data_IF_879018819860
#
_entry.id   IF_879018819860
#
_cell.length_a   1.000
_cell.length_b   1.000
_cell.length_c   1.000
_cell.angle_alpha   90.00
_cell.angle_beta   90.00
_cell.angle_gamma   90.00
#
_symmetry.space_group_name_H-M   'P 1'
#
loop_
_entity.id
_entity.type
_entity.pdbx_description
1 polymer ?
#
# COMPACT_ATOMS: atom_id res chain seq x y z
N UNK A 1 16.76 -7.10 4.30
CA UNK A 1 15.16 -6.67 3.74
C UNK A 1 15.57 -5.35 4.05
N UNK A 2 16.01 -4.65 3.20
CA UNK A 2 16.00 -3.67 3.39
C UNK A 2 15.80 -2.74 1.98
N UNK A 3 14.78 -2.02 2.11
CA UNK A 3 14.03 -1.01 0.86
C UNK A 3 12.70 -1.80 0.15
N UNK A 4 12.13 -2.78 0.83
CA UNK A 4 10.99 -3.05 0.10
C UNK A 4 9.77 -2.34 0.71
N UNK A 5 9.72 -1.33 1.92
CA UNK A 5 8.56 -0.24 2.54
C UNK A 5 8.96 0.58 1.52
N UNK A 6 10.29 1.12 1.02
CA UNK A 6 10.73 2.12 0.51
C UNK A 6 10.05 2.12 -1.50
N UNK A 7 10.35 0.63 -1.90
CA UNK A 7 9.35 0.49 -3.27
C UNK A 7 8.17 0.74 -3.19
N UNK A 8 7.51 -0.15 -1.75
CA UNK A 8 5.67 0.37 -1.36
C UNK A 8 5.92 1.74 -1.26
N UNK A 9 6.13 2.20 -0.87
CA UNK A 9 5.65 3.72 -1.05
C UNK A 9 6.25 4.77 -1.95
N UNK A 10 7.42 4.25 -2.66
CA UNK A 10 7.70 4.81 -4.04
C UNK A 10 6.84 4.37 -5.06
N UNK A 11 5.56 2.87 -5.13
CA UNK A 11 4.59 3.04 -5.83
C UNK A 11 3.45 3.71 -5.11
N UNK A 12 3.25 3.81 -4.27
CA UNK A 12 1.56 4.81 -3.37
C UNK A 12 2.27 6.16 -4.08
N UNK A 13 3.56 6.40 -3.96
CA UNK A 13 3.59 8.32 -4.47
C UNK A 13 3.19 8.28 -6.10
N UNK A 14 3.64 7.18 -6.74
CA UNK A 14 3.35 7.15 -8.37
C UNK A 14 1.80 6.99 -8.37
N UNK A 15 1.00 6.36 -7.55
CA UNK A 15 -0.25 5.80 -8.39
C UNK A 15 -1.23 6.60 -7.20
N UNK A 16 -1.35 7.49 -6.40
CA UNK A 16 -2.19 7.90 -5.22
C UNK A 16 -1.74 9.65 -5.34
N UNK A 17 -2.73 10.30 -5.69
CA UNK A 17 -2.51 11.69 -5.13
C UNK A 17 -3.20 11.99 -4.33
N UNK A 18 -2.73 12.80 -2.81
CA UNK A 18 -3.33 13.46 -2.18
C UNK A 18 -3.87 12.54 -1.25
N UNK A 19 -3.64 11.52 -0.60
CA UNK A 19 -3.97 10.48 0.45
C UNK A 19 -3.85 10.38 1.89
N UNK A 20 -4.49 9.84 2.46
CA UNK A 20 -3.87 9.51 3.95
C UNK A 20 -3.35 7.82 4.06
N UNK A 21 -2.72 8.01 4.31
CA UNK A 21 -1.61 6.92 4.48
C UNK A 21 -1.21 6.69 6.15
N UNK A 22 -1.88 4.84 6.21
CA UNK A 22 -1.45 4.62 7.62
C UNK A 22 -0.99 3.09 7.41
N UNK A 23 -0.46 2.46 8.24
CA UNK A 23 0.37 1.58 8.77
C UNK A 23 -0.47 0.44 8.90
N UNK A 24 -0.30 -1.28 8.09
CA UNK A 24 -1.10 -1.99 7.85
C UNK A 24 -0.49 -3.43 8.38
N UNK A 25 -0.24 -3.59 9.58
CA UNK A 25 0.56 -4.29 9.79
C UNK A 25 0.12 -6.37 9.33
N UNK A 26 -0.94 -6.56 8.95
CA UNK A 26 -1.56 -7.80 8.43
C UNK A 26 -0.74 -7.76 7.19
N UNK A 27 -0.07 -7.33 6.36
CA UNK A 27 0.38 -7.18 5.17
C UNK A 27 2.25 -6.84 5.42
N UNK A 28 2.87 -7.42 4.72
CA UNK A 28 4.42 -7.24 5.00
C UNK A 28 4.75 -5.93 4.09
N UNK A 29 5.18 -4.61 5.35
CA UNK A 29 5.23 -3.54 4.54
C UNK A 29 3.50 -3.01 3.75
N UNK A 30 2.79 -3.33 4.73
CA UNK A 30 1.79 -2.86 4.63
C UNK A 30 1.02 -1.31 4.53
N UNK A 31 0.82 -0.63 4.18
CA UNK A 31 0.04 0.52 3.87
C UNK A 31 -1.32 0.37 3.58
N UNK A 32 -2.19 1.12 4.52
CA UNK A 32 -3.43 1.63 4.55
C UNK A 32 -3.48 3.06 3.72
N UNK A 33 -4.49 3.07 2.34
CA UNK A 33 -4.61 3.96 1.45
C UNK A 33 -5.78 4.65 1.83
N UNK A 34 -6.40 5.90 2.06
CA UNK A 34 -7.66 6.69 2.22
C UNK A 34 -7.53 7.61 0.81
N UNK A 35 -8.63 7.64 0.02
CA UNK A 35 -8.92 8.52 -0.61
C UNK A 35 -9.61 9.56 -0.37
N UNK A 36 -9.82 10.70 -0.98
CA UNK A 36 -11.08 11.96 -0.77
C UNK A 36 -12.64 11.15 -0.76
N UNK A 37 -13.14 10.18 -1.49
CA UNK A 37 -14.34 9.61 -1.80
C UNK A 37 -14.36 9.00 -0.58
N UNK A 38 -13.48 8.31 0.32
CA UNK A 38 -13.33 7.44 1.33
C UNK A 38 -13.20 5.87 0.82
N UNK A 39 -12.69 5.54 -0.49
CA UNK A 39 -11.94 4.20 -0.79
C UNK A 39 -11.10 4.13 0.22
N UNK A 40 -11.16 2.64 0.19
CA UNK A 40 -9.83 1.89 0.94
C UNK A 40 -9.25 1.26 0.07
N UNK A 41 -7.97 1.59 -0.24
CA UNK A 41 -6.34 0.25 -0.71
C UNK A 41 -5.66 -0.12 0.28
N UNK A 42 -5.50 -1.40 0.44
CA UNK A 42 -4.40 -1.70 1.01
C UNK A 42 -3.27 -2.16 -0.05
N UNK A 43 -2.35 -1.22 0.10
CA UNK A 43 -0.97 -1.86 -0.66
C UNK A 43 0.56 -2.33 0.58
N UNK A 44 0.72 -3.38 -0.05
CA UNK A 44 2.17 -4.15 0.50
C UNK A 44 3.00 -5.08 -0.59
N UNK A 45 3.96 -5.49 -0.01
CA UNK A 45 4.85 -5.93 -0.76
C UNK A 45 4.12 -7.98 -0.85
N UNK A 46 4.09 -7.77 -1.29
CA UNK A 46 3.92 -9.48 -1.62
C UNK A 46 5.03 -10.43 -1.81
N UNK A 47 5.30 -10.96 -0.87
CA UNK A 47 7.00 -11.95 -0.36
C UNK A 47 6.72 -13.30 -1.64
N UNK A 48 5.32 -13.73 -1.78
CA UNK A 48 5.36 -14.75 -2.64
C UNK A 48 6.05 -14.63 -4.01
N UNK A 49 5.45 -13.28 -4.53
CA UNK A 49 5.52 -13.08 -6.15
C UNK A 49 7.35 -11.84 -6.02
N UNK A 50 7.53 -11.46 -4.77
CA UNK A 50 8.95 -10.54 -4.83
C UNK A 50 8.34 -9.18 -5.59
N UNK A 51 7.34 -8.73 -5.53
CA UNK A 51 7.09 -7.54 -5.82
C UNK A 51 5.68 -6.58 -5.29
N UNK A 52 5.48 -5.22 -4.96
CA UNK A 52 4.36 -4.53 -4.84
C UNK A 52 3.02 -5.40 -5.25
N UNK A 53 2.10 -5.06 -4.88
CA UNK A 53 0.94 -5.97 -4.43
C UNK A 53 -0.49 -4.91 -4.31
N UNK A 54 -1.39 -5.02 -4.44
CA UNK A 54 -2.37 -3.73 -3.68
C UNK A 54 -4.45 -4.88 -3.83
N UNK A 55 -5.25 -4.14 -2.93
CA UNK A 55 -6.42 -5.58 -3.01
C UNK A 55 -7.58 -3.61 -2.86
N UNK A 56 -8.54 -3.31 -2.97
CA UNK A 56 -9.23 -2.78 -2.52
C UNK A 56 -10.19 -3.37 -1.30
N UNK A 57 -10.22 -2.60 -0.72
CA UNK A 57 -11.24 -3.04 0.63
C UNK A 57 -12.93 -2.85 -0.13
N UNK A 58 -13.62 -4.28 -0.14
CA UNK A 58 -14.49 -3.89 -0.25
C UNK A 58 -15.49 -3.73 0.88
N UNK A 59 -16.41 -3.06 1.43
CA UNK A 59 -17.27 -2.16 2.19
C UNK A 59 -18.15 -3.11 2.53
#
# INVERSE_FOLDING_TARGET
MEGNEEKVMEWIDDHFDMNEIEEFPFFPYGKLIRDENGETTVVFWCVIYGRVDYRFQEA
#
